data_IF_206978425086
#
_entry.id   IF_206978425086
#
_cell.length_a   1.000
_cell.length_b   1.000
_cell.length_c   1.000
_cell.angle_alpha   90.00
_cell.angle_beta   90.00
_cell.angle_gamma   90.00
#
_symmetry.space_group_name_H-M   'P 1'
#
loop_
_entity.id
_entity.type
_entity.pdbx_description
1 polymer ?
#
# COMPACT_ATOMS: atom_id res chain seq x y z
N UNK A 1 7.17 4.47 -13.25
CA UNK A 1 7.66 4.67 -11.97
C UNK A 1 8.43 4.00 -11.20
N UNK A 2 9.35 4.13 -10.01
CA UNK A 2 9.81 3.47 -9.23
C UNK A 2 9.82 3.81 -8.18
N UNK A 3 9.36 3.04 -7.19
CA UNK A 3 9.19 3.00 -5.56
C UNK A 3 10.08 3.33 -4.75
N UNK A 4 10.14 3.90 -4.63
CA UNK A 4 12.27 3.80 -3.85
C UNK A 4 11.94 3.63 -1.87
N UNK A 5 10.55 3.90 -1.64
CA UNK A 5 10.10 4.10 -0.37
C UNK A 5 8.93 4.19 -0.15
N UNK A 6 8.12 3.29 1.26
CA UNK A 6 7.20 3.09 1.29
C UNK A 6 6.90 3.05 2.74
N UNK A 7 5.76 4.38 3.07
CA UNK A 7 5.92 4.96 4.40
C UNK A 7 4.02 4.20 4.46
N UNK A 8 3.63 4.54 6.29
CA UNK A 8 2.39 4.10 6.71
C UNK A 8 1.82 4.99 7.82
N UNK A 9 0.53 5.87 7.61
CA UNK A 9 0.53 6.16 8.90
C UNK A 9 0.25 5.43 9.79
N UNK A 10 0.19 6.07 11.16
CA UNK A 10 -0.72 5.42 12.32
C UNK A 10 -1.83 4.61 11.70
N UNK A 11 -2.11 3.44 12.03
CA UNK A 11 -3.65 2.56 11.79
C UNK A 11 -4.90 3.50 12.86
N UNK A 12 -5.84 3.53 12.03
CA UNK A 12 -7.15 4.11 13.11
C UNK A 12 -7.88 3.05 12.63
N UNK A 13 -8.31 2.75 13.62
CA UNK A 13 -9.78 1.59 13.44
C UNK A 13 -11.12 2.73 13.92
N UNK A 14 -12.21 2.61 13.37
CA UNK A 14 -13.80 3.16 13.67
C UNK A 14 -14.52 2.26 13.86
N UNK A 15 -14.75 1.68 15.14
CA UNK A 15 -15.78 0.99 15.56
C UNK A 15 -17.26 0.81 15.26
N UNK A 16 -17.63 1.70 14.55
CA UNK A 16 -18.67 2.34 14.55
C UNK A 16 -19.03 1.99 13.34
N UNK A 17 -17.83 1.66 12.10
CA UNK A 17 -18.26 1.46 10.66
C UNK A 17 -17.56 0.25 10.50
N UNK A 18 -16.55 -0.41 11.68
CA UNK A 18 -16.12 -1.66 11.47
C UNK A 18 -15.19 -1.58 10.26
N UNK A 19 -14.50 -0.41 10.12
CA UNK A 19 -13.09 -0.14 9.23
C UNK A 19 -12.18 0.23 9.79
N UNK A 20 -11.08 -0.21 9.27
CA UNK A 20 -9.57 0.31 9.65
C UNK A 20 -9.01 1.19 8.70
N UNK A 21 -8.14 2.17 8.76
CA UNK A 21 -7.80 2.98 7.99
C UNK A 21 -6.35 3.39 7.96
N UNK A 22 -5.94 3.50 6.97
CA UNK A 22 -4.39 3.90 7.43
C UNK A 22 -4.53 4.78 5.64
N UNK A 23 -2.99 5.91 5.66
CA UNK A 23 -2.51 6.17 4.85
C UNK A 23 -1.08 6.00 4.69
N UNK A 24 -1.59 5.28 2.59
CA UNK A 24 -0.22 4.89 2.63
C UNK A 24 0.56 6.02 1.50
N UNK A 25 2.13 6.24 1.21
CA UNK A 25 3.01 6.90 0.94
C UNK A 25 3.75 6.00 0.47
N UNK A 26 3.47 6.08 -1.12
CA UNK A 26 4.87 5.57 -2.06
C UNK A 26 5.71 6.85 -2.55
N UNK A 27 7.02 6.82 -2.03
CA UNK A 27 7.87 7.78 -2.49
C UNK A 27 8.86 7.42 -3.64
N UNK A 28 8.77 8.12 -4.84
CA UNK A 28 9.55 7.98 -6.25
C UNK A 28 10.97 8.39 -6.98
N UNK A 29 11.64 7.61 -7.22
CA UNK A 29 13.20 8.77 -7.67
C UNK A 29 12.84 9.33 -8.08
N UNK A 30 11.49 9.77 -8.82
CA UNK A 30 11.63 11.19 -9.08
C UNK A 30 11.35 12.17 -7.93
N UNK A 31 11.42 12.10 -6.91
CA UNK A 31 10.89 12.98 -5.45
C UNK A 31 9.77 13.02 -5.48
N UNK A 32 8.79 11.92 -6.25
CA UNK A 32 7.30 12.24 -6.17
C UNK A 32 6.67 11.71 -5.25
N UNK A 33 6.02 12.15 -4.46
CA UNK A 33 4.47 11.11 -4.13
C UNK A 33 3.70 10.61 -4.09
N UNK A 34 3.26 10.00 -3.95
CA UNK A 34 1.61 9.51 -4.17
C UNK A 34 1.06 8.90 -2.47
N UNK A 35 -0.19 9.39 -2.51
CA UNK A 35 -0.87 9.16 -1.40
C UNK A 35 -1.86 8.33 -1.38
N UNK A 36 -2.30 7.21 -0.77
CA UNK A 36 -3.40 6.14 -0.50
C UNK A 36 -4.01 6.11 0.52
N UNK A 37 -5.37 6.64 0.54
CA UNK A 37 -6.15 6.31 2.07
C UNK A 37 -7.17 5.30 1.54
N UNK A 38 -6.34 4.15 2.91
CA UNK A 38 -7.07 2.50 2.95
C UNK A 38 -7.32 2.21 3.39
N UNK A 39 -8.87 1.68 3.09
CA UNK A 39 -10.01 1.94 3.98
C UNK A 39 -9.93 -0.10 3.66
N UNK A 40 -10.04 -0.82 5.16
CA UNK A 40 -10.02 -2.44 5.34
C UNK A 40 -10.74 -2.59 6.14
N UNK A 41 -11.78 -4.05 6.42
CA UNK A 41 -12.53 -4.45 7.31
C UNK A 41 -11.87 -4.54 8.44
N UNK A 42 -12.58 -4.09 9.59
CA UNK A 42 -11.16 -4.32 11.02
C UNK A 42 -11.12 -5.17 11.30
N UNK A 43 -12.33 -6.35 11.14
CA UNK A 43 -12.63 -8.00 11.44
C UNK A 43 -11.39 -8.79 10.55
N UNK A 44 -10.96 -8.50 9.39
CA UNK A 44 -10.37 -8.99 8.49
C UNK A 44 -8.85 -8.08 8.94
N UNK A 45 -8.72 -7.76 9.76
CA UNK A 45 -7.43 -7.32 10.20
C UNK A 45 -7.44 -7.92 11.23
N UNK A 46 -8.08 -7.79 12.37
CA UNK A 46 -8.02 -8.28 13.61
C UNK A 46 -7.28 -10.13 13.79
N UNK A 47 -7.54 -10.48 12.69
CA UNK A 47 -7.54 -11.94 12.50
C UNK A 47 -5.41 -12.10 12.53
N UNK A 48 -5.08 -10.76 11.58
CA UNK A 48 -3.60 -10.85 11.92
C UNK A 48 -2.92 -10.28 12.02
N UNK A 49 -1.35 -10.58 12.49
CA UNK A 49 -0.42 -10.15 13.10
C UNK A 49 -0.08 -8.63 12.50
N UNK A 50 0.41 -7.68 13.36
CA UNK A 50 0.36 -6.26 12.86
C UNK A 50 1.23 -6.15 11.49
N UNK A 51 2.11 -6.97 11.01
CA UNK A 51 3.34 -7.18 9.99
C UNK A 51 2.34 -7.20 8.92
N UNK A 52 1.25 -7.97 9.06
CA UNK A 52 0.64 -8.61 7.68
C UNK A 52 -0.80 -7.63 7.86
N UNK A 53 -1.13 -7.13 8.98
CA UNK A 53 -2.14 -5.96 8.52
C UNK A 53 -1.48 -5.02 7.58
N UNK A 54 -0.05 -4.35 7.78
CA UNK A 54 0.90 -3.32 7.61
C UNK A 54 0.97 -3.69 5.76
N UNK A 55 1.37 -5.22 5.38
CA UNK A 55 1.25 -5.32 4.01
C UNK A 55 -0.02 -5.18 3.48
N UNK A 56 -1.26 -5.87 4.32
CA UNK A 56 -2.61 -5.55 3.61
C UNK A 56 -3.50 -4.54 3.12
N UNK A 57 -2.49 -3.29 3.59
CA UNK A 57 -2.66 -1.86 3.35
C UNK A 57 -1.60 -1.82 2.41
N UNK A 58 -0.50 -1.81 2.08
CA UNK A 58 0.18 -1.65 1.37
C UNK A 58 -0.38 -2.21 0.04
N UNK A 59 -1.01 -3.53 0.06
CA UNK A 59 -1.92 -4.32 -0.84
C UNK A 59 -2.86 -3.13 -1.31
N UNK A 60 -3.64 -2.78 -0.83
CA UNK A 60 -4.64 -2.34 -1.01
C UNK A 60 -4.19 -0.49 -1.67
N UNK A 61 -3.62 -0.02 -1.98
CA UNK A 61 -2.62 1.18 -1.73
C UNK A 61 -2.16 0.73 -3.34
N UNK A 62 -1.06 -0.40 -3.32
CA UNK A 62 -1.25 -0.91 -4.89
C UNK A 62 -1.96 -1.37 -5.58
N UNK A 63 -3.14 -1.72 -5.38
CA UNK A 63 -4.52 -1.82 -6.38
C UNK A 63 -5.14 -0.92 -6.78
N UNK A 64 -4.95 0.09 -5.42
CA UNK A 64 -5.59 1.76 -6.14
C UNK A 64 -4.31 2.45 -7.03
N UNK A 65 -3.11 2.05 -6.91
CA UNK A 65 -2.10 2.52 -7.90
C UNK A 65 -1.94 2.12 -9.18
N UNK A 66 -2.50 0.52 -9.24
CA UNK A 66 -2.78 -0.03 -10.86
C UNK A 66 -3.95 0.33 -11.35
N UNK A 67 -5.08 0.62 -10.55
CA UNK A 67 -6.05 1.07 -11.66
C UNK A 67 -5.66 2.84 -11.68
N UNK A 68 -5.05 3.38 -11.55
CA UNK A 68 -4.61 4.91 -11.99
C UNK A 68 -4.24 4.33 -13.51
N UNK A 69 -5.36 5.08 -14.63
CA UNK A 69 -4.58 5.38 -15.87
C UNK A 69 -3.48 4.87 -16.98
N UNK A 70 -2.48 5.67 -16.05
CA UNK A 70 -1.49 5.52 -16.59
C UNK A 70 -1.13 3.86 -16.49
N UNK A 71 -1.23 3.42 -15.16
CA UNK A 71 -0.87 2.37 -15.27
C UNK A 71 -1.49 1.27 -15.82
N UNK A 72 -2.70 1.44 -15.48
CA UNK A 72 -3.52 0.62 -16.34
C UNK A 72 -3.48 0.06 -17.97
N UNK A 73 -3.54 1.58 -18.36
CA UNK A 73 -3.10 0.93 -19.82
C UNK A 73 -1.82 0.71 -20.10
N UNK A 74 -0.95 0.78 -19.38
CA UNK A 74 0.60 -0.25 -19.51
C UNK A 74 1.75 1.28 -19.87
N UNK A 75 0.91 2.81 -20.03
CA UNK A 75 1.76 3.77 -20.10
C UNK A 75 3.28 4.08 -19.19
N UNK A 76 2.63 3.25 -17.98
CA UNK A 76 3.58 3.57 -16.82
C UNK A 76 3.90 2.12 -16.33
N UNK A 77 4.65 1.73 -16.21
CA UNK A 77 5.21 0.55 -15.80
C UNK A 77 5.72 0.88 -13.77
N UNK A 78 5.26 -0.15 -13.02
CA UNK A 78 5.51 -0.23 -11.44
C UNK A 78 6.68 -0.94 -11.34
N UNK A 79 8.02 -0.18 -10.77
CA UNK A 79 8.92 -0.97 -10.04
C UNK A 79 9.49 -0.64 -9.13
N UNK A 80 9.78 -1.43 -8.37
CA UNK A 80 10.54 -1.33 -6.74
C UNK A 80 12.13 -1.75 -7.01
N UNK A 81 12.63 -0.57 -6.10
CA UNK A 81 13.79 -0.44 -5.75
C UNK A 81 14.68 -1.40 -4.99
N UNK A 82 15.52 -1.96 -5.56
CA UNK A 82 16.56 -3.06 -5.11
C UNK A 82 16.35 -3.65 -3.62
N UNK A 83 16.74 -2.50 -2.64
CA UNK A 83 16.75 -2.27 -1.47
C UNK A 83 15.15 -2.84 -1.05
N UNK A 84 14.00 -2.57 -1.50
CA UNK A 84 12.58 -2.94 -0.71
C UNK A 84 12.52 -4.62 -1.38
N UNK A 85 12.89 -4.87 -2.06
CA UNK A 85 13.00 -6.50 -2.28
C UNK A 85 13.55 -6.87 -1.50
N UNK A 86 13.25 -7.24 -0.32
CA UNK A 86 13.66 -7.91 1.17
C UNK A 86 12.49 -7.73 2.12
N UNK A 87 11.55 -6.99 1.61
CA UNK A 87 10.21 -6.83 2.45
C UNK A 87 9.59 -8.62 2.41
N UNK A 88 8.69 -8.94 3.56
CA UNK A 88 8.50 -10.39 3.52
C UNK A 88 7.80 -10.85 2.19
N UNK A 89 8.08 -11.81 2.00
CA UNK A 89 6.85 -12.83 0.92
C UNK A 89 6.07 -12.60 0.96
N UNK A 90 5.63 -11.62 -0.07
CA UNK A 90 3.86 -11.31 -0.41
C UNK A 90 3.47 -10.33 -1.18
N UNK A 91 4.86 -9.03 -1.33
CA UNK A 91 4.29 -7.69 -2.14
C UNK A 91 4.51 -8.54 -3.78
N UNK A 92 4.91 -9.01 -3.96
CA UNK A 92 5.47 -9.54 -5.69
C UNK A 92 4.10 -10.77 -6.19
N UNK A 93 3.46 -11.58 -5.67
CA UNK A 93 2.04 -12.04 -5.85
C UNK A 93 0.92 -11.28 -7.16
#
# INVERSE_FOLDING_TARGET
MKIVEIEMSQQHTDPSVGVSVAQVTFHTDQNNQTHFTCLLKADALAEHPAQSQRLMFVHDALRQLRRMPEFRSGREVITFAKRMIGAPEGLAA
#
